data_IF_130392860890
#
_entry.id   IF_130392860890
#
_cell.length_a   1.000
_cell.length_b   1.000
_cell.length_c   1.000
_cell.angle_alpha   90.00
_cell.angle_beta   90.00
_cell.angle_gamma   90.00
#
_symmetry.space_group_name_H-M   'P 1'
#
loop_
_entity.id
_entity.type
_entity.pdbx_description
1 polymer ?
#
# COMPACT_ATOMS: atom_id res chain seq x y z
N UNK A 1 -7.20 -36.25 -22.41
CA UNK A 1 -5.92 -37.43 -23.32
C UNK A 1 -5.08 -36.68 -22.21
N UNK A 2 -4.39 -37.38 -21.19
CA UNK A 2 -3.32 -38.12 -21.79
C UNK A 2 -1.89 -36.82 -21.63
N UNK A 3 -0.95 -37.36 -20.60
CA UNK A 3 0.44 -38.24 -21.15
C UNK A 3 1.13 -37.39 -19.43
N UNK A 4 0.44 -38.36 -18.27
CA UNK A 4 0.45 -39.64 -18.12
C UNK A 4 2.18 -39.88 -18.68
N UNK A 5 3.23 -40.21 -17.39
CA UNK A 5 4.20 -41.07 -17.34
C UNK A 5 5.44 -40.21 -18.20
N UNK A 6 6.53 -40.61 -17.15
CA UNK A 6 7.58 -40.51 -16.97
C UNK A 6 8.69 -39.28 -17.56
N UNK A 7 9.67 -39.68 -16.80
CA UNK A 7 10.32 -40.18 -15.90
C UNK A 7 11.76 -39.41 -15.23
N UNK A 8 11.92 -39.01 -14.33
CA UNK A 8 12.55 -40.16 -12.90
C UNK A 8 14.28 -40.40 -13.70
N UNK A 9 14.95 -40.26 -12.40
CA UNK A 9 16.28 -40.42 -11.88
C UNK A 9 16.65 -39.32 -11.78
N UNK A 10 17.42 -39.07 -10.37
CA UNK A 10 18.46 -39.60 -9.69
C UNK A 10 18.48 -38.80 -8.26
N UNK A 11 18.03 -39.58 -7.12
CA UNK A 11 18.75 -41.14 -6.51
C UNK A 11 18.37 -41.01 -5.12
N UNK A 12 17.55 -42.17 -4.52
CA UNK A 12 18.78 -43.29 -4.07
C UNK A 12 19.23 -42.79 -2.43
N UNK A 13 18.68 -43.49 -1.63
CA UNK A 13 19.25 -45.41 -0.79
C UNK A 13 18.46 -45.02 0.14
N UNK A 14 17.55 -45.90 1.21
CA UNK A 14 17.92 -47.19 1.19
C UNK A 14 16.19 -47.80 2.21
N UNK A 15 15.42 -48.49 2.05
CA UNK A 15 15.45 -49.99 2.41
C UNK A 15 15.32 -49.81 4.05
N UNK A 16 14.71 -50.50 4.37
CA UNK A 16 13.65 -52.26 4.43
C UNK A 16 12.79 -52.47 5.32
N UNK A 17 11.67 -53.30 5.28
CA UNK A 17 10.75 -54.30 5.49
C UNK A 17 10.24 -54.17 6.45
N UNK A 18 8.74 -54.38 6.67
CA UNK A 18 7.63 -55.75 6.31
C UNK A 18 7.54 -55.75 8.16
N UNK A 19 6.40 -55.97 8.52
CA UNK A 19 5.45 -57.93 8.28
C UNK A 19 3.92 -57.53 8.81
N UNK A 20 3.18 -58.32 8.22
CA UNK A 20 1.54 -58.99 8.49
C UNK A 20 0.71 -58.54 9.52
N UNK A 21 -0.27 -58.52 9.25
CA UNK A 21 -1.51 -58.85 8.71
C UNK A 21 -1.76 -60.17 9.85
N UNK A 22 -2.75 -60.18 10.34
CA UNK A 22 -4.17 -61.30 10.04
C UNK A 22 -5.50 -60.66 10.74
N UNK A 23 -6.39 -60.28 9.50
CA UNK A 23 -7.71 -60.40 9.74
C UNK A 23 -8.36 -61.40 9.61
N UNK A 24 -8.95 -62.81 10.06
CA UNK A 24 -9.36 -63.83 9.89
C UNK A 24 -11.37 -63.52 9.72
N UNK A 25 -12.08 -63.21 8.70
CA UNK A 25 -13.45 -63.77 8.41
C UNK A 25 -13.60 -65.04 7.88
N UNK A 26 -14.21 -66.37 8.72
CA UNK A 26 -14.73 -67.15 7.04
C UNK A 26 -15.97 -67.69 7.39
N UNK A 27 -16.16 -67.65 6.34
CA UNK A 27 -18.00 -67.66 6.59
C UNK A 27 -18.06 -69.24 6.14
N UNK A 28 -19.17 -69.41 6.80
CA UNK A 28 -19.93 -71.21 6.73
C UNK A 28 -21.18 -71.17 6.42
N UNK A 29 -22.02 -71.08 5.22
CA UNK A 29 -23.31 -71.22 4.73
C UNK A 29 -24.16 -72.74 5.95
N UNK A 30 -25.37 -72.44 5.87
CA UNK A 30 -26.06 -73.50 4.92
C UNK A 30 -27.83 -72.65 5.60
N UNK A 31 -28.67 -72.91 4.50
CA UNK A 31 -30.22 -72.97 4.67
C UNK A 31 -30.40 -74.19 5.29
N UNK A 32 -31.44 -74.24 6.46
CA UNK A 32 -32.75 -75.04 6.40
C UNK A 32 -33.98 -74.62 6.56
N UNK A 33 -34.66 -74.83 5.69
CA UNK A 33 -36.13 -73.72 6.22
C UNK A 33 -36.75 -75.08 6.43
N UNK A 34 -37.74 -75.11 7.53
CA UNK A 34 -39.34 -75.62 7.82
C UNK A 34 -40.05 -75.35 9.00
N UNK A 35 -40.64 -74.23 9.22
CA UNK A 35 -41.92 -74.12 8.92
C UNK A 35 -42.11 -74.60 10.57
N UNK A 36 -42.75 -73.19 11.17
CA UNK A 36 -43.61 -72.85 11.91
C UNK A 36 -44.41 -73.71 13.23
N UNK A 37 -44.24 -72.94 14.90
CA UNK A 37 -44.89 -72.66 15.33
C UNK A 37 -45.43 -71.24 15.61
N UNK A 38 -46.70 -70.61 15.45
CA UNK A 38 -47.35 -69.51 16.73
C UNK A 38 -46.00 -69.70 18.21
N UNK A 39 -45.64 -68.54 18.51
CA UNK A 39 -45.42 -68.61 20.35
C UNK A 39 -47.07 -68.23 20.88
N UNK A 40 -46.60 -68.91 21.95
CA UNK A 40 -47.73 -68.94 22.66
C UNK A 40 -47.68 -67.54 23.81
N UNK A 41 -48.86 -67.26 23.51
CA UNK A 41 -48.01 -65.71 24.69
C UNK A 41 -48.26 -66.11 26.37
N UNK A 42 -47.45 -65.88 26.46
CA UNK A 42 -47.04 -65.52 28.03
C UNK A 42 -47.33 -64.37 28.39
N UNK A 43 -48.40 -64.09 29.41
CA UNK A 43 -48.28 -62.89 30.03
C UNK A 43 -47.89 -62.75 31.16
N UNK A 44 -46.48 -61.41 30.69
CA UNK A 44 -45.11 -61.04 31.74
C UNK A 44 -46.32 -60.10 32.26
N UNK A 45 -46.59 -60.70 33.91
CA UNK A 45 -47.33 -59.71 34.95
C UNK A 45 -45.79 -58.00 35.05
N UNK A 46 -46.61 -57.28 34.81
CA UNK A 46 -45.61 -55.68 35.23
C UNK A 46 -44.76 -56.06 36.37
N UNK A 47 -43.81 -56.20 36.27
CA UNK A 47 -42.79 -55.70 37.60
C UNK A 47 -43.59 -54.63 38.43
N UNK A 48 -43.75 -54.64 39.31
CA UNK A 48 -44.48 -53.21 40.00
C UNK A 48 -43.64 -52.05 40.20
N UNK A 49 -42.36 -52.09 40.01
CA UNK A 49 -41.17 -51.40 39.91
C UNK A 49 -39.91 -50.45 39.32
N UNK A 50 -39.79 -49.43 38.75
CA UNK A 50 -39.12 -48.77 37.76
C UNK A 50 -37.93 -49.44 38.67
N UNK A 51 -36.80 -49.01 37.21
CA UNK A 51 -34.91 -49.13 37.60
C UNK A 51 -34.62 -48.21 38.54
N UNK A 52 -34.03 -48.37 39.60
CA UNK A 52 -33.40 -47.54 40.23
C UNK A 52 -32.08 -46.68 39.22
N UNK A 53 -32.35 -45.24 39.56
CA UNK A 53 -31.00 -44.31 39.06
C UNK A 53 -29.86 -44.68 39.12
N UNK A 54 -28.82 -43.79 38.79
CA UNK A 54 -27.42 -44.13 39.30
C UNK A 54 -27.28 -43.59 40.77
N UNK A 55 -26.38 -43.38 41.51
CA UNK A 55 -26.06 -42.93 42.53
C UNK A 55 -25.79 -41.62 42.26
N UNK A 56 -25.77 -40.35 43.75
CA UNK A 56 -25.58 -39.09 43.32
C UNK A 56 -23.91 -39.38 43.65
N UNK A 57 -23.49 -38.17 43.57
CA UNK A 57 -21.97 -37.91 44.38
C UNK A 57 -22.36 -38.30 45.73
N UNK A 58 -20.89 -38.50 46.72
CA UNK A 58 -20.92 -38.31 48.11
C UNK A 58 -20.53 -37.10 48.35
N UNK A 59 -21.84 -36.79 49.95
CA UNK A 59 -21.85 -35.41 49.80
C UNK A 59 -20.54 -34.66 51.17
N UNK A 60 -20.01 -35.48 51.06
CA UNK A 60 -18.33 -35.34 51.89
C UNK A 60 -17.26 -36.41 51.14
N UNK A 61 -15.78 -35.64 50.57
CA UNK A 61 -15.24 -36.11 49.38
C UNK A 61 -14.38 -37.04 51.08
N UNK A 62 -14.00 -36.85 52.03
CA UNK A 62 -13.16 -37.03 52.82
C UNK A 62 -14.26 -37.00 54.42
N UNK A 63 -13.33 -37.88 55.44
CA UNK A 63 -13.37 -37.92 57.16
C UNK A 63 -14.98 -38.66 57.75
N UNK A 64 -15.18 -39.38 56.59
CA UNK A 64 -16.53 -40.52 57.13
C UNK A 64 -17.68 -39.72 57.11
N UNK A 65 -19.20 -40.41 56.95
CA UNK A 65 -20.35 -39.96 57.40
C UNK A 65 -20.94 -39.14 56.69
N UNK A 66 -20.63 -39.76 55.46
CA UNK A 66 -21.02 -38.57 54.19
C UNK A 66 -22.51 -39.46 53.66
N UNK A 67 -23.16 -39.27 52.64
CA UNK A 67 -24.23 -40.19 52.30
C UNK A 67 -24.99 -39.64 50.58
N UNK A 68 -24.96 -40.67 50.14
CA UNK A 68 -25.44 -40.38 48.57
C UNK A 68 -26.66 -41.06 48.58
N UNK A 69 -27.81 -40.56 47.58
CA UNK A 69 -29.39 -40.96 47.32
C UNK A 69 -28.95 -41.39 45.97
N UNK A 70 -30.06 -42.36 45.45
CA UNK A 70 -31.01 -42.61 44.22
C UNK A 70 -32.07 -42.51 44.57
N UNK A 71 -33.07 -42.42 43.30
CA UNK A 71 -33.84 -42.79 43.14
C UNK A 71 -34.87 -43.67 42.11
N UNK A 72 -36.29 -44.39 41.74
CA UNK A 72 -36.55 -44.79 41.25
C UNK A 72 -38.18 -44.66 41.14
N UNK A 73 -38.88 -44.58 40.15
CA UNK A 73 -39.93 -44.15 39.76
C UNK A 73 -40.89 -45.59 39.88
N UNK A 74 -42.01 -45.54 40.68
CA UNK A 74 -42.79 -46.89 40.63
C UNK A 74 -44.57 -46.59 40.04
N UNK A 75 -44.86 -47.35 39.59
CA UNK A 75 -45.85 -48.42 38.56
C UNK A 75 -47.16 -48.28 39.77
N UNK A 76 -47.06 -48.06 40.85
CA UNK A 76 -48.18 -48.33 42.28
C UNK A 76 -48.12 -47.86 42.91
N UNK A 77 -49.05 -47.35 44.00
CA UNK A 77 -49.49 -46.46 45.03
C UNK A 77 -48.56 -47.21 46.25
N UNK A 78 -47.71 -46.41 46.93
CA UNK A 78 -47.38 -46.90 48.05
C UNK A 78 -46.12 -47.51 47.88
N UNK A 79 -44.92 -47.14 47.39
CA UNK A 79 -43.60 -47.97 47.04
C UNK A 79 -42.57 -46.86 47.52
N UNK A 80 -41.46 -47.95 47.95
CA UNK A 80 -40.25 -47.01 48.20
C UNK A 80 -39.44 -46.24 47.18
N UNK A 81 -39.23 -45.09 47.00
CA UNK A 81 -39.08 -43.88 45.65
C UNK A 81 -37.45 -43.64 45.68
N UNK A 82 -37.23 -43.55 47.34
CA UNK A 82 -35.86 -43.12 47.34
C UNK A 82 -35.06 -44.10 48.49
N UNK A 83 -33.74 -43.97 48.17
CA UNK A 83 -32.97 -44.83 48.95
C UNK A 83 -31.62 -43.93 48.85
N UNK A 84 -30.62 -43.90 50.23
CA UNK A 84 -29.76 -43.85 50.78
C UNK A 84 -29.00 -44.37 51.64
N UNK A 85 -27.81 -44.26 50.93
CA UNK A 85 -26.37 -45.12 51.90
C UNK A 85 -25.25 -44.24 52.07
N UNK A 86 -24.79 -44.68 53.43
CA UNK A 86 -23.21 -44.30 53.61
C UNK A 86 -22.22 -43.98 52.75
N UNK A 87 -21.09 -43.22 52.76
CA UNK A 87 -20.35 -43.02 51.84
C UNK A 87 -19.07 -42.43 52.30
N UNK A 88 -17.83 -42.49 51.72
CA UNK A 88 -16.27 -41.67 52.20
C UNK A 88 -15.43 -41.54 53.59
N UNK A 89 -15.14 -42.80 53.81
CA UNK A 89 -14.97 -43.87 54.83
C UNK A 89 -12.97 -43.33 54.87
N UNK A 90 -12.73 -42.55 53.59
CA UNK A 90 -11.44 -42.37 54.06
C UNK A 90 -11.05 -41.37 54.69
N UNK A 91 -9.92 -41.11 55.42
CA UNK A 91 -9.35 -40.74 56.74
C UNK A 91 -8.71 -39.00 55.91
N UNK A 92 -8.94 -38.26 56.58
CA UNK A 92 -7.93 -36.71 56.13
C UNK A 92 -7.44 -36.74 56.98
N UNK A 93 -5.97 -36.24 55.77
CA UNK A 93 -5.01 -35.77 56.70
C UNK A 93 -4.48 -34.81 57.40
N UNK A 94 -4.20 -34.40 58.18
CA UNK A 94 -4.30 -33.52 59.66
C UNK A 94 -2.60 -32.80 59.45
N UNK A 95 -3.02 -31.36 58.64
CA UNK A 95 -1.77 -30.45 58.73
C UNK A 95 -2.39 -29.10 57.47
N UNK A 96 -1.11 -28.23 57.55
CA UNK A 96 -1.00 -27.62 56.51
C UNK A 96 -0.78 -29.12 55.16
N UNK A 97 -1.54 -28.29 53.81
CA UNK A 97 -1.12 -28.96 52.79
C UNK A 97 0.43 -29.14 52.33
N UNK A 98 0.80 -29.65 51.68
CA UNK A 98 1.85 -29.53 50.60
C UNK A 98 1.65 -27.66 50.10
N UNK A 99 2.89 -27.56 49.78
CA UNK A 99 2.83 -26.19 49.43
C UNK A 99 2.89 -25.83 47.28
N UNK A 100 1.45 -25.43 47.45
CA UNK A 100 1.40 -25.07 45.83
C UNK A 100 2.55 -24.51 45.33
N UNK A 101 2.71 -25.18 43.77
CA UNK A 101 3.74 -24.59 43.15
C UNK A 101 3.93 -22.90 43.38
N UNK A 102 4.74 -22.84 42.64
CA UNK A 102 4.61 -20.78 42.77
C UNK A 102 3.88 -20.22 41.27
N UNK A 103 3.54 -19.57 41.85
CA UNK A 103 2.44 -19.17 40.85
C UNK A 103 3.48 -18.05 39.71
N UNK A 104 3.04 -17.73 38.69
CA UNK A 104 3.78 -17.22 37.74
C UNK A 104 4.20 -15.71 38.60
N UNK A 105 5.18 -14.93 37.85
CA UNK A 105 5.91 -13.74 38.20
C UNK A 105 4.67 -12.58 38.17
N UNK A 106 4.41 -11.68 38.61
CA UNK A 106 3.30 -10.97 39.04
C UNK A 106 3.74 -9.77 38.12
N UNK A 107 4.92 -9.24 37.93
CA UNK A 107 5.60 -8.36 36.90
C UNK A 107 5.36 -8.99 35.31
N UNK A 108 5.01 -8.69 34.36
CA UNK A 108 5.02 -9.09 32.91
C UNK A 108 6.72 -8.81 32.30
N UNK A 109 7.62 -8.13 32.84
CA UNK A 109 8.79 -7.83 32.53
C UNK A 109 9.80 -7.18 34.10
N UNK A 110 10.82 -7.36 33.65
CA UNK A 110 12.00 -7.08 35.11
C UNK A 110 11.60 -7.89 36.39
N UNK A 111 12.38 -7.25 37.36
CA UNK A 111 11.87 -7.99 38.61
C UNK A 111 10.72 -7.91 38.78
N UNK A 112 9.74 -8.98 39.99
CA UNK A 112 8.61 -8.72 40.21
C UNK A 112 8.56 -10.01 41.60
N UNK A 113 7.35 -10.11 41.65
CA UNK A 113 6.99 -10.85 43.16
C UNK A 113 5.87 -12.27 42.54
N UNK A 114 6.46 -13.27 42.79
CA UNK A 114 5.50 -14.40 42.58
C UNK A 114 5.07 -14.93 44.44
N UNK A 115 3.47 -15.47 44.26
CA UNK A 115 3.45 -15.97 45.27
C UNK A 115 2.70 -17.55 45.15
N UNK A 116 3.42 -18.55 46.31
CA UNK A 116 2.15 -19.43 46.57
C UNK A 116 1.65 -19.55 47.79
N UNK A 117 0.66 -20.61 47.59
CA UNK A 117 -0.26 -20.60 48.97
C UNK A 117 -0.53 -22.06 49.71
N UNK A 118 -0.44 -22.44 50.72
CA UNK A 118 -1.10 -24.09 51.41
C UNK A 118 -2.23 -23.39 51.60
N UNK A 119 -2.79 -24.57 52.26
CA UNK A 119 -4.35 -24.83 52.33
C UNK A 119 -4.46 -25.62 53.72
N UNK A 120 -4.82 -25.17 54.81
CA UNK A 120 -5.44 -25.97 56.44
C UNK A 120 -6.29 -26.75 56.30
N UNK A 121 -5.76 -27.96 56.68
CA UNK A 121 -6.70 -29.05 55.81
C UNK A 121 -7.11 -29.89 57.44
N UNK A 122 -6.64 -28.94 58.14
CA UNK A 122 -7.21 -29.44 60.00
C UNK A 122 -8.44 -28.58 60.21
N UNK A 123 -9.65 -29.34 59.68
CA UNK A 123 -11.09 -29.22 60.50
C UNK A 123 -10.72 -28.51 62.06
N UNK A 124 -11.16 -27.29 62.30
CA UNK A 124 -11.07 -26.86 63.59
C UNK A 124 -10.42 -26.20 64.55
N UNK A 125 -8.98 -26.84 64.15
CA UNK A 125 -8.15 -26.75 64.72
C UNK A 125 -6.83 -25.49 64.30
N UNK A 126 -6.82 -24.64 64.55
CA UNK A 126 -5.81 -23.52 64.15
C UNK A 126 -4.35 -24.19 63.26
N UNK A 127 -4.25 -24.15 61.99
CA UNK A 127 -2.67 -23.86 61.44
C UNK A 127 -2.22 -22.66 62.11
N UNK A 128 -0.57 -23.35 62.60
CA UNK A 128 0.20 -21.79 63.25
C UNK A 128 1.28 -21.69 61.75
N UNK A 129 1.54 -19.66 61.29
CA UNK A 129 2.84 -19.74 60.51
C UNK A 129 1.41 -19.46 59.39
N UNK A 130 2.03 -19.04 58.31
CA UNK A 130 1.23 -17.71 56.94
C UNK A 130 1.06 -19.19 56.28
N UNK A 131 -0.51 -18.69 55.74
CA UNK A 131 -1.06 -19.48 54.40
C UNK A 131 -0.39 -19.39 53.08
N UNK A 132 0.12 -17.96 52.97
CA UNK A 132 0.73 -17.85 51.97
C UNK A 132 2.50 -16.99 51.75
N UNK A 133 3.51 -17.61 50.91
CA UNK A 133 4.65 -16.68 51.20
C UNK A 133 4.84 -16.00 49.74
N UNK A 134 5.59 -14.95 49.81
CA UNK A 134 5.70 -13.95 48.36
C UNK A 134 7.69 -14.04 48.44
N UNK A 135 7.82 -14.16 47.34
CA UNK A 135 9.42 -14.35 46.76
C UNK A 135 9.31 -13.53 45.86
N UNK A 136 10.87 -12.82 45.49
CA UNK A 136 11.47 -11.97 44.03
C UNK A 136 11.46 -13.00 43.15
N UNK A 137 11.20 -12.64 41.86
CA UNK A 137 11.51 -13.34 40.54
C UNK A 137 11.53 -12.61 39.56
N UNK A 138 12.19 -13.32 38.46
CA UNK A 138 12.51 -12.14 37.18
C UNK A 138 11.82 -12.87 36.03
N UNK A 139 10.93 -12.01 35.70
CA UNK A 139 9.85 -11.79 34.80
C UNK A 139 10.68 -12.25 33.39
N UNK A 140 10.08 -13.25 32.23
CA UNK A 140 10.62 -13.53 31.32
C UNK A 140 11.26 -12.14 29.95
N UNK A 141 10.63 -10.90 30.19
CA UNK A 141 11.17 -9.73 29.23
C UNK A 141 11.56 -8.77 29.96
N UNK A 142 12.85 -8.13 29.56
CA UNK A 142 13.43 -7.21 30.32
C UNK A 142 12.13 -5.38 30.11
N UNK A 143 11.82 -4.52 31.39
CA UNK A 143 11.44 -3.94 30.61
C UNK A 143 11.75 -2.60 30.01
N UNK A 144 11.27 -2.05 28.87
CA UNK A 144 11.78 -1.10 28.32
C UNK A 144 10.40 0.57 29.06
N UNK A 145 10.44 1.42 29.36
CA UNK A 145 9.99 2.46 29.88
C UNK A 145 9.33 2.99 29.08
N UNK A 146 9.27 3.99 28.54
CA UNK A 146 8.45 4.98 27.35
C UNK A 146 8.69 4.34 26.46
N UNK A 147 6.98 3.92 25.40
CA UNK A 147 7.34 3.92 23.68
C UNK A 147 8.18 4.52 23.27
N UNK A 148 8.38 4.77 22.12
CA UNK A 148 8.87 5.80 21.32
C UNK A 148 7.78 6.87 21.15
N UNK A 149 7.70 8.46 21.03
CA UNK A 149 6.92 9.06 20.53
C UNK A 149 5.87 9.07 19.60
N UNK A 150 4.85 9.15 18.94
CA UNK A 150 4.01 9.19 17.78
C UNK A 150 4.51 10.26 17.40
N UNK A 151 4.26 10.69 15.87
CA UNK A 151 4.45 11.97 15.15
C UNK A 151 3.66 12.57 15.70
N UNK A 152 4.11 14.30 15.46
CA UNK A 152 3.36 15.51 15.44
C UNK A 152 2.21 15.57 14.80
N UNK A 153 1.25 16.06 15.73
CA UNK A 153 -0.18 16.50 15.47
C UNK A 153 -0.17 17.12 14.13
N UNK A 154 -1.15 17.71 13.30
CA UNK A 154 -1.51 18.84 12.35
C UNK A 154 -1.56 20.00 13.48
N UNK A 155 -0.74 21.02 12.57
CA UNK A 155 -0.92 22.69 13.68
C UNK A 155 -2.75 22.76 13.74
N UNK A 156 -2.84 22.90 15.00
CA UNK A 156 -3.86 23.57 15.26
C UNK A 156 -5.15 24.39 14.54
N UNK A 157 -4.12 25.32 13.56
CA UNK A 157 -4.40 26.51 12.99
C UNK A 157 -4.01 26.03 11.28
N UNK A 158 -4.99 26.57 10.52
CA UNK A 158 -4.60 26.32 9.41
C UNK A 158 -3.58 27.48 8.68
N UNK A 159 -3.65 28.46 9.68
CA UNK A 159 -2.64 30.15 9.04
C UNK A 159 -2.32 30.63 10.49
N UNK A 160 -1.28 31.01 10.94
CA UNK A 160 -0.34 31.89 11.86
C UNK A 160 -0.06 31.01 13.39
N UNK A 161 0.38 31.16 14.17
CA UNK A 161 0.62 30.43 15.18
C UNK A 161 -0.39 29.50 15.83
N UNK A 162 -0.18 28.66 15.96
CA UNK A 162 -0.70 27.29 16.57
C UNK A 162 -0.01 26.83 17.17
N UNK A 163 -0.63 25.44 17.55
CA UNK A 163 0.04 24.14 18.50
C UNK A 163 0.11 22.57 18.14
N UNK A 164 1.16 22.12 18.19
CA UNK A 164 1.40 20.65 17.71
C UNK A 164 1.68 20.28 19.28
N UNK A 165 1.06 18.67 19.32
CA UNK A 165 1.01 17.19 20.25
C UNK A 165 1.63 16.19 19.92
N UNK A 166 2.33 15.37 20.76
CA UNK A 166 2.75 14.23 20.75
C UNK A 166 2.33 13.29 21.43
N UNK A 167 1.94 12.21 21.50
CA UNK A 167 2.34 11.61 22.76
C UNK A 167 3.04 10.17 22.33
N UNK A 168 3.18 9.76 23.85
CA UNK A 168 3.52 8.78 24.10
C UNK A 168 3.61 7.57 25.43
N UNK A 169 3.31 6.20 24.78
CA UNK A 169 2.67 5.66 26.59
C UNK A 169 3.56 5.07 26.90
N UNK A 170 3.53 5.07 28.33
CA UNK A 170 4.27 4.51 29.48
C UNK A 170 3.81 2.77 29.45
N UNK A 171 5.09 1.64 29.04
CA UNK A 171 4.61 0.50 29.43
C UNK A 171 4.77 -0.04 30.63
N UNK A 172 5.65 0.73 31.34
CA UNK A 172 5.64 0.22 32.99
C UNK A 172 6.12 1.70 33.85
N UNK A 173 4.22 2.25 34.63
CA UNK A 173 4.27 3.05 35.37
C UNK A 173 5.44 3.15 36.30
N UNK A 174 6.23 2.61 37.07
CA UNK A 174 7.33 2.19 38.35
C UNK A 174 8.12 2.63 37.26
N UNK A 175 8.64 2.81 35.87
CA UNK A 175 9.91 3.27 35.52
C UNK A 175 10.09 4.91 34.43
N UNK A 176 8.50 5.42 34.31
CA UNK A 176 8.18 6.36 33.22
C UNK A 176 8.65 7.51 34.01
N UNK A 177 9.84 8.47 34.00
CA UNK A 177 9.69 9.92 34.85
C UNK A 177 9.61 10.80 33.44
N UNK A 178 9.03 11.72 33.69
CA UNK A 178 8.46 12.25 32.65
C UNK A 178 6.80 12.24 31.78
N UNK A 179 6.57 13.24 31.15
CA UNK A 179 5.10 13.55 30.45
C UNK A 179 5.26 12.43 29.40
N UNK A 180 4.07 12.00 29.10
CA UNK A 180 3.11 11.54 28.05
C UNK A 180 2.69 11.91 27.31
N UNK A 181 2.30 13.45 27.12
CA UNK A 181 2.27 14.59 25.89
C UNK A 181 3.03 15.53 26.07
N UNK A 182 3.36 15.92 24.97
CA UNK A 182 4.57 16.72 24.46
C UNK A 182 3.74 17.90 23.66
N UNK A 183 3.75 19.36 23.98
CA UNK A 183 3.15 20.48 22.61
C UNK A 183 4.52 21.43 22.10
N UNK A 184 4.48 21.87 20.94
CA UNK A 184 5.55 22.72 20.55
C UNK A 184 4.45 23.62 19.89
N UNK A 185 5.02 25.40 19.46
CA UNK A 185 4.42 25.70 18.48
C UNK A 185 4.67 25.42 17.16
N UNK A 186 3.38 25.76 16.29
CA UNK A 186 4.21 26.18 14.67
C UNK A 186 3.41 27.44 14.39
N UNK A 187 4.34 27.52 13.53
CA UNK A 187 4.45 28.79 12.40
C UNK A 187 3.61 28.58 11.17
N UNK A 188 1.97 28.54 10.51
CA UNK A 188 1.68 28.12 9.57
C UNK A 188 1.73 29.57 8.73
N UNK A 189 2.06 29.85 7.58
CA UNK A 189 2.31 30.59 6.56
C UNK A 189 0.73 30.80 6.68
N UNK A 190 0.25 32.56 6.45
CA UNK A 190 -0.60 32.84 6.51
C UNK A 190 -0.91 32.93 4.91
N UNK A 191 -2.19 32.58 3.58
CA UNK A 191 -2.16 32.84 2.55
C UNK A 191 -3.47 33.85 2.41
N UNK A 192 -3.34 35.15 2.10
CA UNK A 192 -4.39 35.52 1.50
C UNK A 192 -5.61 35.00 0.65
N UNK A 193 -6.61 35.24 0.84
CA UNK A 193 -7.41 34.95 -0.62
C UNK A 193 -7.83 35.56 -1.81
N UNK A 194 -7.91 35.25 -2.94
CA UNK A 194 -8.06 35.82 -4.29
C UNK A 194 -9.50 36.17 -4.40
N UNK A 195 -9.64 37.22 -4.62
CA UNK A 195 -11.03 37.37 -5.45
C UNK A 195 -11.58 36.48 -6.55
N UNK A 196 -12.47 35.90 -7.23
CA UNK A 196 -13.00 36.10 -8.28
C UNK A 196 -12.03 36.41 -9.37
N UNK A 197 -11.40 35.81 -10.40
CA UNK A 197 -11.13 36.35 -11.65
C UNK A 197 -12.16 37.88 -12.49
N UNK A 198 -11.12 38.49 -12.81
CA UNK A 198 -12.12 38.88 -13.69
C UNK A 198 -12.60 38.53 -15.04
N UNK A 199 -13.39 39.11 -15.55
CA UNK A 199 -13.74 38.63 -16.96
C UNK A 199 -12.72 39.01 -17.52
N UNK A 200 -12.25 38.26 -19.09
CA UNK A 200 -11.08 38.55 -20.05
C UNK A 200 -11.03 39.48 -20.48
N UNK A 201 -10.33 40.59 -20.69
CA UNK A 201 -10.30 41.88 -21.89
C UNK A 201 -10.59 41.62 -23.26
N UNK A 202 -11.05 42.69 -23.43
CA UNK A 202 -11.11 42.57 -24.88
C UNK A 202 -9.70 42.32 -25.85
N UNK A 203 -9.58 41.51 -26.65
CA UNK A 203 -8.41 40.78 -27.39
C UNK A 203 -7.37 42.05 -27.56
N UNK A 204 -6.40 42.62 -27.80
CA UNK A 204 -5.44 44.19 -28.29
C UNK A 204 -5.69 44.21 -29.93
N UNK A 205 -5.74 42.86 -30.56
CA UNK A 205 -6.10 42.58 -31.86
C UNK A 205 -7.31 41.90 -32.46
N UNK A 206 -7.87 42.45 -33.34
CA UNK A 206 -8.94 41.64 -33.88
C UNK A 206 -8.31 40.51 -34.76
N UNK A 207 -7.13 40.21 -34.97
CA UNK A 207 -6.89 38.89 -36.55
C UNK A 207 -4.80 39.49 -36.09
N UNK A 208 -4.68 38.10 -36.81
CA UNK A 208 -3.17 37.84 -36.65
C UNK A 208 -2.41 37.59 -35.08
N UNK A 209 -3.19 37.20 -34.50
CA UNK A 209 -2.93 36.82 -32.95
C UNK A 209 -2.36 38.05 -32.19
N UNK A 210 -3.49 38.45 -30.87
CA UNK A 210 -3.45 39.30 -29.87
C UNK A 210 -3.43 38.30 -28.42
N UNK A 211 -3.59 39.56 -27.48
CA UNK A 211 -3.35 39.18 -26.26
C UNK A 211 -4.37 39.53 -25.07
N UNK A 212 -5.19 38.81 -24.31
CA UNK A 212 -6.55 39.70 -23.92
C UNK A 212 -5.75 39.01 -21.79
N UNK A 213 -6.28 39.92 -21.54
CA UNK A 213 -5.64 39.71 -19.80
C UNK A 213 -7.14 39.80 -18.95
N UNK A 214 -6.96 39.07 -18.12
CA UNK A 214 -7.70 39.48 -16.74
C UNK A 214 -6.72 39.59 -15.57
N UNK A 215 -7.60 40.04 -14.40
CA UNK A 215 -7.25 40.39 -13.37
C UNK A 215 -7.73 40.06 -11.84
N UNK A 216 -7.47 39.87 -10.96
CA UNK A 216 -8.00 39.52 -9.33
C UNK A 216 -7.32 40.41 -8.73
N UNK A 217 -8.06 40.30 -7.40
CA UNK A 217 -7.62 41.03 -5.96
C UNK A 217 -6.97 40.26 -5.02
N UNK A 218 -6.37 40.10 -4.47
CA UNK A 218 -5.98 40.02 -3.04
C UNK A 218 -7.32 40.01 -2.09
N UNK A 219 -7.98 40.01 -1.50
CA UNK A 219 -9.00 40.19 -0.24
C UNK A 219 -8.39 40.71 0.95
N UNK A 220 -7.50 39.73 1.25
CA UNK A 220 -6.26 40.43 2.52
C UNK A 220 -5.72 41.17 2.28
N UNK A 221 -5.53 42.40 2.70
CA UNK A 221 -4.56 43.68 2.97
C UNK A 221 -3.26 43.15 4.15
N UNK A 222 -3.89 42.28 5.00
CA UNK A 222 -3.29 42.39 5.57
C UNK A 222 -1.45 40.86 5.41
N UNK A 223 -1.99 39.93 4.45
CA UNK A 223 -1.18 38.92 4.02
C UNK A 223 -1.16 38.33 2.81
N UNK A 224 -0.30 38.39 1.92
CA UNK A 224 -0.01 38.07 0.87
C UNK A 224 -0.70 36.68 0.07
N UNK A 225 -1.11 37.28 -1.16
CA UNK A 225 -1.73 36.03 -1.38
C UNK A 225 -0.71 35.59 -2.33
N UNK A 226 -0.93 34.37 -2.75
CA UNK A 226 0.34 33.45 -3.08
C UNK A 226 -0.32 33.44 -4.76
N UNK A 227 0.78 33.60 -5.94
CA UNK A 227 0.66 33.29 -7.39
C UNK A 227 0.28 34.76 -8.06
N UNK A 228 0.17 35.22 -9.36
CA UNK A 228 0.01 36.46 -10.31
C UNK A 228 -1.65 37.29 -9.49
N UNK A 229 -1.51 38.03 -9.74
CA UNK A 229 -2.73 39.06 -9.57
C UNK A 229 -3.54 39.28 -11.24
N UNK A 230 -2.08 39.12 -12.34
CA UNK A 230 -2.70 39.14 -13.63
C UNK A 230 -2.54 38.17 -14.59
N UNK A 231 -3.41 37.71 -15.33
CA UNK A 231 -3.26 36.76 -16.35
C UNK A 231 -3.26 37.14 -17.63
N UNK A 232 -2.49 36.12 -18.65
CA UNK A 232 -2.40 36.77 -20.10
C UNK A 232 -2.54 35.46 -20.90
N UNK A 233 -3.44 35.85 -21.89
CA UNK A 233 -3.59 34.64 -22.85
C UNK A 233 -3.75 34.78 -24.39
N UNK A 234 -3.29 34.05 -25.54
CA UNK A 234 -3.49 34.69 -26.62
C UNK A 234 -4.99 34.68 -26.87
N UNK A 235 -4.93 35.30 -28.26
CA UNK A 235 -6.16 35.48 -28.92
C UNK A 235 -6.34 35.79 -30.47
N UNK A 236 -7.65 35.48 -31.31
CA UNK A 236 -7.50 36.01 -32.57
C UNK A 236 -6.45 35.79 -33.10
N UNK A 237 -6.07 34.38 -32.89
CA UNK A 237 -4.73 33.59 -34.29
C UNK A 237 -5.61 33.37 -35.69
N UNK A 238 -6.14 34.03 -35.62
CA UNK A 238 -7.09 33.63 -37.56
C UNK A 238 -6.31 34.94 -38.29
N UNK A 239 -6.12 34.76 -39.58
CA UNK A 239 -5.06 35.32 -40.62
C UNK A 239 -6.16 36.92 -40.69
N UNK A 240 -5.27 37.49 -40.80
CA UNK A 240 -5.93 39.22 -40.92
C UNK A 240 -6.00 39.12 -42.19
N UNK A 241 -7.68 39.88 -42.63
CA UNK A 241 -7.68 40.24 -43.42
C UNK A 241 -6.64 41.24 -44.76
N UNK A 242 -6.96 41.28 -46.17
CA UNK A 242 -5.40 41.51 -47.34
C UNK A 242 -5.66 43.10 -46.74
N UNK A 243 -6.18 43.82 -46.59
CA UNK A 243 -6.22 45.37 -46.25
C UNK A 243 -6.56 45.24 -44.87
N UNK A 244 -6.10 44.15 -43.67
CA UNK A 244 -5.69 44.89 -42.79
C UNK A 244 -4.37 45.61 -42.20
N UNK A 245 -4.85 46.56 -41.31
CA UNK A 245 -3.28 47.23 -41.03
C UNK A 245 -2.91 46.18 -39.82
N UNK A 246 -3.19 45.15 -39.04
CA UNK A 246 -3.08 44.42 -38.30
C UNK A 246 -1.92 43.14 -39.20
N UNK A 247 -1.87 43.50 -40.12
CA UNK A 247 -1.38 41.92 -40.88
C UNK A 247 -0.05 41.86 -41.16
N UNK A 248 0.86 41.08 -40.83
CA UNK A 248 1.97 41.15 -40.64
C UNK A 248 2.23 41.27 -42.36
N UNK A 249 2.60 42.64 -42.76
CA UNK A 249 3.59 42.86 -44.07
C UNK A 249 4.33 42.02 -43.81
N UNK A 250 4.95 40.82 -44.70
CA UNK A 250 5.49 40.25 -45.65
C UNK A 250 5.52 40.92 -46.93
N UNK A 251 5.78 41.96 -47.57
CA UNK A 251 6.12 42.98 -48.06
C UNK A 251 7.58 42.73 -48.33
N UNK A 252 8.15 41.34 -48.40
CA UNK A 252 9.40 41.28 -48.84
C UNK A 252 9.51 40.26 -49.70
N UNK A 253 10.08 40.79 -50.96
CA UNK A 253 9.70 40.18 -52.28
C UNK A 253 10.94 40.32 -52.92
N UNK A 254 11.12 39.09 -53.93
CA UNK A 254 12.90 39.33 -54.65
C UNK A 254 12.75 40.35 -55.29
N UNK A 255 13.32 41.06 -55.18
CA UNK A 255 14.10 42.51 -56.64
C UNK A 255 14.04 41.24 -57.89
N UNK A 256 13.59 41.75 -59.01
CA UNK A 256 14.21 41.42 -60.55
C UNK A 256 15.98 41.12 -60.14
N UNK A 257 16.21 40.14 -61.42
CA UNK A 257 17.85 39.69 -61.49
C UNK A 257 18.08 40.84 -61.90
N UNK A 258 19.61 40.73 -61.46
CA UNK A 258 20.65 41.86 -62.06
C UNK A 258 21.23 41.36 -63.32
N UNK A 259 21.73 41.98 -64.26
CA UNK A 259 22.37 41.96 -65.09
C UNK A 259 22.97 40.94 -65.02
N UNK A 260 23.61 39.93 -66.06
CA UNK A 260 24.52 38.73 -65.91
C UNK A 260 25.58 39.52 -65.89
N UNK A 261 26.85 38.69 -65.29
CA UNK A 261 28.29 39.47 -65.71
C UNK A 261 28.42 39.11 -66.68
N UNK A 262 30.17 39.29 -67.09
CA UNK A 262 30.70 39.16 -67.82
C UNK A 262 31.05 37.70 -68.31
N UNK A 263 31.20 37.00 -68.93
CA UNK A 263 31.56 35.36 -69.15
C UNK A 263 32.91 35.39 -68.45
N UNK A 264 33.32 34.71 -67.35
CA UNK A 264 34.76 34.47 -66.95
C UNK A 264 35.08 32.89 -67.00
N UNK A 265 36.38 32.48 -67.06
CA UNK A 265 36.65 31.80 -67.39
C UNK A 265 36.25 30.76 -65.77
N UNK A 266 36.02 29.42 -65.61
CA UNK A 266 35.78 28.67 -64.38
C UNK A 266 36.97 28.54 -63.48
N UNK A 267 36.84 28.64 -62.73
CA UNK A 267 37.96 28.51 -61.25
C UNK A 267 38.76 26.89 -61.22
N UNK A 268 39.73 26.38 -61.11
CA UNK A 268 40.51 25.39 -61.32
C UNK A 268 40.40 24.60 -62.31
N UNK A 269 39.36 25.01 -63.45
CA UNK A 269 39.36 24.24 -64.82
C UNK A 269 40.91 23.59 -65.48
N UNK A 270 40.97 22.38 -65.82
CA UNK A 270 42.34 22.14 -66.63
C UNK A 270 42.06 22.00 -68.23
N UNK A 271 42.70 23.78 -68.94
CA UNK A 271 42.09 23.82 -70.01
C UNK A 271 42.55 22.71 -71.57
N UNK A 272 43.30 21.70 -70.97
CA UNK A 272 43.98 20.53 -71.97
C UNK A 272 43.49 19.84 -72.55
N UNK A 273 41.70 19.65 -72.24
CA UNK A 273 40.64 19.02 -72.47
C UNK A 273 39.82 19.75 -73.67
N UNK A 274 39.53 19.38 -74.92
CA UNK A 274 38.68 20.13 -76.12
C UNK A 274 37.69 20.50 -75.95
N UNK A 275 37.09 19.37 -74.75
CA UNK A 275 35.62 20.07 -74.57
C UNK A 275 35.38 21.11 -73.54
N UNK A 276 36.12 21.91 -72.93
CA UNK A 276 36.14 22.32 -71.83
C UNK A 276 36.64 23.93 -72.51
N UNK A 277 37.41 23.90 -73.84
CA UNK A 277 38.02 25.31 -74.28
C UNK A 277 36.71 26.51 -74.69
N UNK A 278 36.95 27.72 -74.50
CA UNK A 278 36.24 28.45 -74.52
C UNK A 278 35.35 28.59 -73.63
N UNK A 279 34.81 27.75 -72.88
CA UNK A 279 33.56 27.90 -71.67
C UNK A 279 33.76 28.57 -70.62
N UNK A 280 32.97 30.00 -70.00
CA UNK A 280 33.06 30.43 -68.99
C UNK A 280 31.88 30.13 -68.46
N UNK A 281 31.61 30.71 -67.14
CA UNK A 281 30.46 30.94 -66.37
C UNK A 281 30.37 32.17 -66.24
N UNK A 282 29.00 32.99 -65.93
CA UNK A 282 28.34 34.36 -65.67
C UNK A 282 27.46 33.95 -64.71
N UNK A 283 27.33 34.83 -63.51
CA UNK A 283 26.59 34.98 -62.67
C UNK A 283 25.76 36.24 -62.62
N UNK A 284 24.55 36.43 -61.82
CA UNK A 284 23.62 37.17 -61.73
C UNK A 284 22.93 36.96 -59.93
N UNK A 285 22.58 38.16 -59.52
CA UNK A 285 21.89 38.08 -57.95
C UNK A 285 20.94 39.31 -58.06
N UNK A 286 20.01 38.63 -56.92
CA UNK A 286 19.18 39.10 -56.66
C UNK A 286 18.75 39.50 -55.03
N UNK A 287 18.24 40.35 -54.78
CA UNK A 287 17.90 40.71 -53.11
C UNK A 287 16.48 40.77 -53.32
N UNK A 288 16.60 40.88 -51.74
CA UNK A 288 15.17 40.37 -51.07
C UNK A 288 15.05 41.44 -49.99
N UNK A 289 13.74 42.49 -51.38
CA UNK A 289 13.73 43.94 -51.05
C UNK A 289 12.19 44.19 -50.49
N UNK A 290 12.15 45.13 -48.94
CA UNK A 290 10.89 45.56 -48.98
C UNK A 290 9.89 46.51 -49.87
N UNK A 291 8.52 46.85 -49.69
CA UNK A 291 8.19 47.54 -50.39
C UNK A 291 7.95 48.44 -49.16
N UNK A 292 8.15 49.88 -49.49
CA UNK A 292 8.04 51.17 -48.26
C UNK A 292 9.35 51.24 -47.47
N UNK A 293 8.82 51.22 -46.30
CA UNK A 293 10.03 51.49 -44.99
C UNK A 293 10.08 49.79 -44.06
N UNK A 294 10.15 49.07 -45.19
CA UNK A 294 9.92 47.66 -44.36
C UNK A 294 11.22 47.48 -44.76
N UNK A 295 12.12 47.07 -43.27
CA UNK A 295 13.49 46.20 -43.18
C UNK A 295 13.13 44.53 -43.60
N UNK A 296 14.00 44.47 -45.00
CA UNK A 296 13.68 42.94 -45.09
C UNK A 296 15.10 42.12 -44.67
N UNK A 297 14.78 41.02 -44.20
CA UNK A 297 15.99 39.87 -43.98
C UNK A 297 16.03 38.94 -45.10
N UNK A 298 17.40 38.36 -45.61
CA UNK A 298 17.70 37.55 -46.55
C UNK A 298 16.82 36.48 -46.39
N UNK A 299 16.46 35.95 -44.96
CA UNK A 299 15.53 34.52 -44.77
C UNK A 299 14.21 34.33 -45.33
N UNK A 300 13.66 35.85 -45.25
CA UNK A 300 12.09 36.19 -45.63
C UNK A 300 12.06 35.91 -46.56
N UNK A 301 12.68 36.42 -48.15
CA UNK A 301 12.46 35.44 -49.40
C UNK A 301 12.49 34.17 -49.69
N UNK A 302 13.11 33.29 -48.99
CA UNK A 302 13.99 32.68 -49.40
C UNK A 302 15.52 32.27 -49.44
N UNK A 303 16.20 30.98 -50.34
CA UNK A 303 17.66 30.59 -50.35
C UNK A 303 18.13 31.11 -51.64
N UNK A 304 17.46 31.15 -52.32
CA UNK A 304 18.00 31.65 -53.77
C UNK A 304 18.30 33.40 -54.18
N UNK A 305 19.65 33.25 -54.02
CA UNK A 305 20.49 34.59 -53.97
C UNK A 305 21.06 35.37 -55.35
N UNK A 306 21.49 34.03 -55.82
CA UNK A 306 22.73 33.51 -56.96
C UNK A 306 22.16 32.89 -57.79
N UNK A 307 22.44 32.87 -59.43
CA UNK A 307 22.23 32.48 -60.29
C UNK A 307 23.63 32.30 -60.97
N UNK A 308 23.94 30.74 -61.78
CA UNK A 308 25.27 30.20 -62.19
C UNK A 308 24.79 29.85 -63.48
N UNK A 309 25.33 30.58 -64.96
CA UNK A 309 25.33 29.86 -65.93
C UNK A 309 26.50 29.89 -67.07
N UNK A 310 26.53 28.64 -67.85
CA UNK A 310 27.22 28.43 -68.98
C UNK A 310 27.36 29.62 -70.10
N UNK A 311 28.54 30.11 -70.53
CA UNK A 311 28.77 30.86 -71.47
C UNK A 311 30.04 30.95 -72.15
N UNK A 312 30.44 31.07 -73.29
CA UNK A 312 31.08 31.34 -74.44
C UNK A 312 32.20 32.35 -74.30
N UNK A 313 33.49 32.16 -73.89
CA UNK A 313 34.33 32.94 -73.89
C UNK A 313 35.17 32.86 -75.13
N UNK A 314 35.41 34.69 -75.49
CA UNK A 314 35.84 34.69 -76.39
C UNK A 314 37.62 34.67 -76.81
N UNK A 315 37.83 33.89 -77.30
CA UNK A 315 39.09 33.35 -77.35
C UNK A 315 40.28 34.38 -78.01
N UNK A 316 40.22 35.65 -78.31
CA UNK A 316 41.12 36.53 -78.46
C UNK A 316 40.78 37.88 -77.42
N UNK A 317 40.31 37.42 -76.43
CA UNK A 317 39.94 38.38 -75.02
C UNK A 317 40.42 38.09 -73.53
N UNK A 318 39.99 36.56 -73.83
CA UNK A 318 40.28 35.66 -72.36
C UNK A 318 40.98 34.61 -72.48
N UNK A 319 42.37 34.83 -72.51
CA UNK A 319 42.99 32.71 -72.82
C UNK A 319 42.76 32.55 -71.00
N UNK A 320 42.14 31.16 -71.52
CA UNK A 320 42.11 29.95 -70.61
C UNK A 320 43.58 30.13 -69.69
N UNK A 321 43.72 30.46 -68.53
CA UNK A 321 45.20 30.55 -67.93
C UNK A 321 45.37 29.17 -67.48
N UNK A 322 46.36 28.22 -68.17
CA UNK A 322 47.02 26.72 -68.07
C UNK A 322 47.24 26.61 -66.55
N UNK A 323 47.14 26.08 -66.03
CA UNK A 323 47.54 25.75 -64.90
C UNK A 323 48.77 24.84 -64.53
N UNK A 324 49.69 24.65 -64.38
CA UNK A 324 50.85 24.13 -64.47
C UNK A 324 50.69 23.32 -63.28
#
# INVERSE_FOLDING_TARGET
MHLFVYIVLLGLILACNASNLTLSIDEELAVHRERRACPRIVRVEPRPYGEWSRWSACSKSCGGGGVQHRRRQCVVPNCQTDESRACGHVPCALGWSEWCEWGHCRASCGQGERMRVRYCEAGTLRCHGKDHEISRCQAPVPCQGFTDWSDWTPCSVSCGLGKQRRERHCTNRELCRGSTSEERQCNQICHGDWSSWSGWSQCDRPCGGGVEQRHRVCQSHRVRCPGQDQERRRCNDHACPAHSPFRPQTRCQWSGWSRWSQCQPIPNYRCDLPQYLGIGVREQTRQCVGYGNSQCHPQQCGEEVKQRQSCRLDPRRDPCVRIN
#
